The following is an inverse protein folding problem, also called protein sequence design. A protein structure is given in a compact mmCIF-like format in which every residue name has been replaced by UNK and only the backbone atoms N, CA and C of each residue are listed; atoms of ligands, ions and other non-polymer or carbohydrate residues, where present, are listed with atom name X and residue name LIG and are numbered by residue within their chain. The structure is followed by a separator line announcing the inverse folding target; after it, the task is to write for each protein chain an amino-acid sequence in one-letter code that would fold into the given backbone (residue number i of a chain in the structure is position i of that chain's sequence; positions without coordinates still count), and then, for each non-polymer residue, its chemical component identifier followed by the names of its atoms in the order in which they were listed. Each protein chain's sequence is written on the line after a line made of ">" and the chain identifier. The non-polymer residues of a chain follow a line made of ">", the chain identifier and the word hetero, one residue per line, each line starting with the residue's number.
data_IF_863645973044
#
_entry.id   IF_863645973044
#
_cell.length_a   1.000
_cell.length_b   1.000
_cell.length_c   1.000
_cell.angle_alpha   90.00
_cell.angle_beta   90.00
_cell.angle_gamma   90.00
#
_symmetry.space_group_name_H-M   'P 1'
#
loop_
_entity.id
_entity.type
_entity.pdbx_description
1 polymer ?
#
# COMPACT_ATOMS: atom_id res chain seq x y z
N UNK A 1 4.30 -22.25 -13.00
CA UNK A 1 3.38 -21.35 -12.90
C UNK A 1 2.57 -21.34 -12.12
N UNK A 2 2.35 -19.82 -11.65
CA UNK A 2 2.02 -19.40 -10.14
C UNK A 2 0.51 -20.35 -9.93
N UNK A 3 0.06 -20.74 -8.89
CA UNK A 3 -0.92 -21.14 -9.03
C UNK A 3 -1.96 -20.71 -7.96
N UNK A 4 -3.45 -20.29 -7.78
CA UNK A 4 -4.52 -19.45 -6.96
C UNK A 4 -3.63 -19.30 -5.60
N UNK A 5 -3.69 -20.66 -4.75
CA UNK A 5 -2.96 -20.69 -3.15
C UNK A 5 -1.93 -19.77 -3.39
N UNK A 6 -0.82 -19.67 -4.51
CA UNK A 6 0.11 -19.21 -4.26
C UNK A 6 -0.02 -17.26 -4.39
N UNK A 7 -0.56 -17.40 -5.18
CA UNK A 7 -0.93 -15.86 -5.14
C UNK A 7 -1.47 -14.87 -3.91
N UNK A 8 -2.68 -15.92 -3.56
CA UNK A 8 -3.20 -15.57 -2.38
C UNK A 8 -2.30 -15.43 -1.22
N UNK A 9 -1.94 -16.01 -0.93
CA UNK A 9 -0.77 -16.20 -0.01
C UNK A 9 0.48 -14.91 -0.13
N UNK A 10 0.51 -14.85 -1.26
CA UNK A 10 1.45 -13.49 -1.58
C UNK A 10 0.61 -12.17 -1.02
N UNK A 11 -0.44 -12.16 -1.92
CA UNK A 11 -0.84 -10.89 -1.51
C UNK A 11 -1.83 -10.52 -0.09
N UNK A 12 -1.89 -12.10 0.61
CA UNK A 12 -1.94 -11.92 2.33
C UNK A 12 -0.84 -11.52 3.01
N UNK A 13 0.11 -11.87 2.54
CA UNK A 13 1.63 -11.84 3.32
C UNK A 13 1.77 -9.92 3.55
N UNK A 14 1.37 -9.56 1.88
CA UNK A 14 1.80 -8.12 1.69
C UNK A 14 0.70 -7.48 2.25
N UNK A 15 -0.39 -7.59 2.61
CA UNK A 15 -1.78 -6.93 3.14
C UNK A 15 -1.19 -7.08 4.57
N UNK A 16 -0.94 -7.80 5.21
CA UNK A 16 -0.67 -8.17 6.81
C UNK A 16 0.76 -7.35 7.04
N UNK A 17 1.86 -7.23 6.20
CA UNK A 17 2.76 -6.47 6.48
C UNK A 17 2.54 -5.00 6.80
N UNK A 18 1.73 -4.39 5.02
CA UNK A 18 0.97 -2.94 5.16
C UNK A 18 0.36 -2.48 6.18
N UNK A 19 -0.79 -3.23 6.90
CA UNK A 19 -1.66 -3.11 8.14
C UNK A 19 -0.51 -2.57 9.05
N UNK A 20 0.77 -3.96 9.17
CA UNK A 20 1.62 -3.65 10.69
C UNK A 20 2.41 -2.60 10.56
N UNK A 21 3.08 -1.90 9.19
CA UNK A 21 4.29 -1.25 9.30
C UNK A 21 3.65 0.51 8.13
N UNK A 22 2.77 0.23 7.74
CA UNK A 22 2.90 1.47 6.79
C UNK A 22 0.98 1.93 7.23
N UNK A 23 0.34 1.42 7.20
CA UNK A 23 -1.31 1.82 8.00
C UNK A 23 -1.39 1.49 9.43
N UNK A 24 -0.46 1.69 9.97
CA UNK A 24 -0.13 1.75 11.34
C UNK A 24 -0.92 3.44 12.48
N UNK A 25 -2.04 3.08 13.29
CA UNK A 25 -2.54 4.33 13.47
C UNK A 25 -1.87 5.66 13.80
N UNK A 26 -0.76 5.23 14.30
CA UNK A 26 0.66 6.71 14.12
C UNK A 26 0.64 6.98 13.12
N UNK A 27 1.04 6.67 11.74
CA UNK A 27 1.12 6.54 10.80
C UNK A 27 0.27 7.33 9.91
N UNK A 28 -0.80 6.80 10.54
CA UNK A 28 -2.60 7.23 9.45
C UNK A 28 -2.72 8.50 10.13
N UNK A 29 -2.40 8.91 11.88
CA UNK A 29 -2.43 10.46 12.31
C UNK A 29 -1.48 11.33 11.91
N UNK A 30 -0.25 10.53 11.64
CA UNK A 30 0.56 11.79 11.13
C UNK A 30 0.12 12.33 9.77
N UNK A 31 -0.26 11.55 8.78
CA UNK A 31 -1.12 12.07 7.53
C UNK A 31 -1.85 12.64 7.44
N UNK A 32 -2.54 12.35 8.38
CA UNK A 32 -4.61 12.78 8.29
C UNK A 32 -4.08 14.48 8.60
N UNK A 33 -2.94 14.66 10.16
CA UNK A 33 -3.22 15.93 10.08
C UNK A 33 -2.34 16.88 9.70
N UNK A 34 -2.12 16.58 8.37
CA UNK A 34 -2.22 17.46 7.07
C UNK A 34 -3.00 17.91 6.18
N UNK A 35 -4.20 17.29 6.77
CA UNK A 35 -5.36 17.65 6.06
C UNK A 35 -6.12 18.23 7.14
N UNK A 36 -6.14 18.43 8.12
CA UNK A 36 -6.47 19.19 9.96
C UNK A 36 -6.16 20.45 9.69
N UNK A 37 -7.06 21.27 10.55
CA UNK A 37 -6.91 22.47 10.90
C UNK A 37 -6.58 22.57 12.28
N UNK A 38 -6.12 23.81 12.78
CA UNK A 38 -5.53 24.20 13.69
C UNK A 38 -6.19 23.62 15.18
N UNK A 39 -7.27 23.38 14.80
CA UNK A 39 -8.35 22.87 15.95
C UNK A 39 -8.17 21.26 15.53
N UNK A 40 -8.00 20.31 14.99
CA UNK A 40 -7.93 18.51 14.89
C UNK A 40 -9.19 18.42 13.79
N UNK A 41 -9.80 19.36 13.27
CA UNK A 41 -11.34 19.47 12.46
C UNK A 41 -10.63 19.40 10.64
N UNK A 42 -11.13 18.38 9.96
CA UNK A 42 -11.06 18.06 8.57
C UNK A 42 -12.67 18.53 7.88
N UNK A 43 -12.48 19.26 7.11
CA UNK A 43 -13.60 19.86 6.63
C UNK A 43 -13.76 18.44 5.07
N UNK A 44 -15.14 18.26 3.83
CA UNK A 44 -15.28 17.74 3.56
C UNK A 44 -14.45 17.74 2.27
N UNK A 45 -14.44 18.67 2.16
CA UNK A 45 -13.08 18.81 0.76
C UNK A 45 -11.60 18.14 1.32
N UNK A 46 -11.13 18.68 2.27
CA UNK A 46 -9.71 18.04 2.95
C UNK A 46 -10.11 16.21 3.11
N UNK A 47 -11.11 15.89 3.73
CA UNK A 47 -11.30 14.49 3.47
C UNK A 47 -11.51 13.56 2.65
N UNK A 48 -12.08 14.52 1.76
CA UNK A 48 -12.23 13.21 0.17
C UNK A 48 -10.59 13.46 -0.70
N UNK A 49 -9.90 14.59 -0.12
CA UNK A 49 -8.61 14.87 -0.80
C UNK A 49 -7.51 13.70 -0.21
N UNK A 50 -7.23 13.84 1.44
CA UNK A 50 -6.88 12.91 1.89
C UNK A 50 -7.00 11.15 2.04
N UNK A 51 -8.35 11.38 1.77
CA UNK A 51 -9.00 9.79 1.19
C UNK A 51 -8.67 8.95 -0.36
N UNK A 52 -8.15 9.93 -1.24
CA UNK A 52 -7.91 9.97 -3.13
C UNK A 52 -6.30 9.61 -2.57
N UNK A 53 -5.69 10.68 -1.12
CA UNK A 53 -4.47 10.24 -1.72
C UNK A 53 -4.23 9.02 -0.69
N UNK A 54 -4.50 8.09 0.61
CA UNK A 54 -4.60 6.98 1.04
C UNK A 54 -4.98 6.17 0.23
N UNK A 55 -5.53 6.13 -0.96
CA UNK A 55 -5.91 5.05 -1.77
C UNK A 55 -4.88 5.04 -2.46
N UNK A 56 -4.10 6.22 -3.03
CA UNK A 56 -2.77 5.70 -3.86
C UNK A 56 -1.74 5.84 -3.10
N UNK A 57 -1.38 5.88 -2.17
CA UNK A 57 -0.07 5.78 -1.27
C UNK A 57 -0.64 3.95 -0.96
N UNK A 58 -1.59 3.94 -0.34
CA UNK A 58 -1.76 1.76 -0.36
C UNK A 58 -1.86 1.24 -1.84
N UNK A 59 -2.02 1.90 -3.15
CA UNK A 59 -2.07 1.01 -4.50
C UNK A 59 -0.48 1.15 -4.34
N UNK A 60 -0.23 2.43 -4.35
CA UNK A 60 1.90 2.25 -4.64
C UNK A 60 2.24 1.50 -3.76
N UNK A 61 2.48 1.18 -2.53
CA UNK A 61 3.24 0.63 -1.85
C UNK A 61 2.53 -0.99 -1.82
N UNK A 62 1.65 -1.06 -2.04
CA UNK A 62 1.30 -2.60 -2.47
C UNK A 62 1.81 -3.05 -3.83
N UNK A 63 1.84 -2.41 -4.57
CA UNK A 63 2.30 -2.16 -6.20
C UNK A 63 3.61 -3.11 -5.93
N UNK A 64 4.06 -2.16 -5.33
CA UNK A 64 6.07 -2.32 -5.23
C UNK A 64 5.97 -3.28 -4.08
N UNK A 65 5.49 -3.93 -3.25
CA UNK A 65 5.73 -4.80 -2.42
C UNK A 65 5.38 -6.19 -3.88
N UNK A 66 4.37 -6.12 -4.11
CA UNK A 66 4.14 -7.17 -4.83
C UNK A 66 4.99 -7.78 -6.24
N UNK A 67 5.70 -6.75 -6.87
CA UNK A 67 6.41 -6.91 -7.29
C UNK A 67 8.02 -7.36 -7.03
N UNK A 68 8.40 -7.02 -5.78
CA UNK A 68 9.56 -7.12 -4.96
C UNK A 68 9.08 -8.76 -4.55
N UNK A 69 8.09 -8.88 -4.30
CA UNK A 69 7.71 -10.62 -3.50
C UNK A 69 7.99 -11.23 -4.47
N UNK A 70 7.33 -10.97 -6.19
CA UNK A 70 7.16 -11.52 -7.22
C UNK A 70 8.64 -12.07 -7.56
N UNK A 71 9.37 -11.25 -7.67
CA UNK A 71 10.74 -10.93 -7.52
C UNK A 71 11.94 -11.89 -6.99
N UNK A 72 11.64 -12.18 -6.01
CA UNK A 72 12.12 -12.41 -4.91
C UNK A 72 11.46 -14.39 -4.71
N UNK A 73 10.64 -14.63 -5.33
CA UNK A 73 9.85 -15.95 -5.72
C UNK A 73 10.06 -16.34 -7.04
N UNK A 74 10.65 -15.47 -7.55
CA UNK A 74 11.52 -15.96 -9.25
C UNK A 74 10.69 -16.02 -10.20
N UNK A 75 9.31 -15.47 -9.93
CA UNK A 75 8.22 -15.28 -10.90
C UNK A 75 8.53 -13.91 -11.65
N UNK A 76 9.11 -13.04 -11.72
CA UNK A 76 10.03 -11.89 -12.19
C UNK A 76 11.44 -12.20 -12.52
N UNK A 77 11.67 -13.26 -13.64
CA UNK A 77 12.69 -13.03 -13.91
C UNK A 77 12.68 -12.37 -15.26
N UNK A 78 14.26 -11.54 -15.70
CA UNK A 78 14.55 -10.39 -16.65
C UNK A 78 14.17 -11.04 -17.92
N UNK A 79 13.20 -10.43 -19.03
CA UNK A 79 12.64 -10.73 -19.82
C UNK A 79 13.94 -11.06 -21.00
N UNK A 80 13.07 -12.05 -21.76
CA UNK A 80 14.49 -12.20 -22.71
C UNK A 80 15.43 -11.26 -23.52
N UNK A 81 16.70 -11.25 -23.13
CA UNK A 81 17.40 -10.67 -24.01
C UNK A 81 17.51 -10.77 -25.44
N UNK A 82 16.42 -9.60 -25.84
CA UNK A 82 16.44 -9.71 -27.63
C UNK A 82 18.03 -9.91 -28.71
#
# INVERSE_FOLDING_TARGET
>A
MMNEQEISRIIGGINEKIYTTDLTAEKLQERISDYCDDNGKIDLIMALKWMMQESRDYTSIFAHQLVAELADEGYLVNPPKK
#
